data_IF_446175630466
#
_entry.id   IF_446175630466
#
_cell.length_a   1.000
_cell.length_b   1.000
_cell.length_c   1.000
_cell.angle_alpha   90.00
_cell.angle_beta   90.00
_cell.angle_gamma   90.00
#
_symmetry.space_group_name_H-M   'P 1'
#
loop_
_entity.id
_entity.type
_entity.pdbx_description
1 polymer ?
#
# COMPACT_ATOMS: atom_id res chain seq x y z
N UNK A 1 6.10 -10.05 -14.25
CA UNK A 1 7.07 -9.53 -13.49
C UNK A 1 7.27 -8.09 -13.55
N UNK A 2 7.02 -6.60 -13.08
CA UNK A 2 7.69 -5.74 -14.07
C UNK A 2 8.83 -5.13 -12.67
N UNK A 3 9.70 -4.44 -12.79
CA UNK A 3 10.47 -4.15 -12.21
C UNK A 3 9.44 -2.78 -11.04
N UNK A 4 9.71 -2.73 -9.74
CA UNK A 4 8.93 -1.72 -9.06
C UNK A 4 9.92 -1.37 -8.09
N UNK A 5 10.00 -0.52 -7.38
CA UNK A 5 10.87 0.89 -6.71
C UNK A 5 9.29 0.80 -5.32
N UNK A 6 9.68 0.54 -4.40
CA UNK A 6 9.11 0.99 -2.71
C UNK A 6 9.86 1.67 -2.21
N UNK A 7 9.72 2.51 -1.32
CA UNK A 7 9.93 3.54 -0.71
C UNK A 7 9.01 3.87 0.78
N UNK A 8 9.78 3.55 1.97
CA UNK A 8 8.60 3.66 3.01
C UNK A 8 9.51 4.64 4.26
N UNK A 9 8.40 5.81 4.13
CA UNK A 9 8.74 7.04 4.63
C UNK A 9 7.57 7.44 6.15
N UNK A 10 8.39 7.59 6.81
CA UNK A 10 8.22 7.90 8.77
C UNK A 10 6.80 8.69 7.98
N UNK A 11 5.43 8.53 8.94
CA UNK A 11 3.87 9.27 8.94
C UNK A 11 3.77 9.93 10.11
N UNK A 12 2.90 11.10 10.72
CA UNK A 12 2.53 11.25 11.76
C UNK A 12 1.68 9.89 12.34
N UNK A 13 1.29 10.62 13.85
CA UNK A 13 0.75 9.49 14.74
C UNK A 13 -0.99 9.54 13.73
N UNK A 14 -1.61 8.28 13.98
CA UNK A 14 -2.82 7.90 13.70
C UNK A 14 -2.78 8.28 12.16
N UNK A 15 -1.69 8.50 11.14
CA UNK A 15 -1.94 8.30 9.60
C UNK A 15 -2.51 6.89 9.49
N UNK A 16 -2.11 5.31 10.11
CA UNK A 16 -2.13 4.12 9.82
C UNK A 16 -0.77 3.99 8.49
N UNK A 17 -1.21 2.76 8.07
CA UNK A 17 -0.47 2.14 7.15
C UNK A 17 -1.16 2.66 5.60
N UNK A 18 -0.84 3.46 4.91
CA UNK A 18 -1.30 3.91 3.30
C UNK A 18 0.32 3.51 2.28
N UNK A 19 -0.90 2.90 1.03
CA UNK A 19 0.31 3.58 -0.35
C UNK A 19 -0.29 4.31 -0.84
N UNK A 20 0.90 4.94 -1.56
CA UNK A 20 0.71 5.85 -2.49
C UNK A 20 1.41 5.73 -4.28
N UNK A 21 0.88 5.40 -5.11
CA UNK A 21 0.96 5.36 -6.65
C UNK A 21 1.61 6.83 -7.26
N UNK A 22 3.34 6.42 -6.90
CA UNK A 22 3.49 7.96 -7.27
C UNK A 22 4.06 8.05 -8.72
N UNK A 23 3.76 7.19 -9.79
CA UNK A 23 3.44 6.94 -11.40
C UNK A 23 2.27 7.37 -11.64
N UNK A 24 1.00 7.84 -10.86
CA UNK A 24 0.09 7.94 -11.05
C UNK A 24 -0.20 9.70 -11.31
N UNK A 25 -1.13 10.01 -12.24
CA UNK A 25 -1.44 11.58 -12.09
C UNK A 25 -2.53 11.59 -10.82
N UNK A 26 -2.23 12.69 -10.36
CA UNK A 26 -2.33 13.02 -8.71
C UNK A 26 -1.90 12.49 -7.67
N UNK A 27 -1.40 10.84 -7.48
CA UNK A 27 -0.22 10.47 -6.54
C UNK A 27 -1.25 10.01 -5.76
N UNK A 28 -2.32 9.34 -5.93
CA UNK A 28 -2.94 8.95 -5.20
C UNK A 28 -2.80 7.75 -4.03
N UNK A 29 -3.51 7.59 -2.88
CA UNK A 29 -3.46 7.43 -1.68
C UNK A 29 -4.60 5.97 -1.42
N UNK A 30 -3.89 4.95 -1.55
CA UNK A 30 -4.86 3.47 -1.25
C UNK A 30 -4.64 3.39 0.57
N UNK A 31 -5.64 3.62 1.42
CA UNK A 31 -5.59 3.11 2.65
C UNK A 31 -5.43 1.69 2.81
N UNK A 32 -4.60 1.10 3.88
CA UNK A 32 -4.44 -0.37 3.75
C UNK A 32 -5.50 -0.84 4.93
N UNK A 33 -6.64 -0.80 4.40
CA UNK A 33 -8.25 -1.12 4.92
C UNK A 33 -8.63 -2.75 4.21
N UNK A 34 -9.58 -3.22 4.97
CA UNK A 34 -10.29 -4.81 4.58
C UNK A 34 -11.38 -3.82 3.74
N UNK A 35 -11.91 -2.59 3.78
CA UNK A 35 -12.77 -2.10 2.61
C UNK A 35 -12.81 -2.29 1.04
N UNK A 36 -11.34 -2.00 1.22
CA UNK A 36 -10.34 -1.07 0.05
C UNK A 36 -10.65 -2.74 -0.64
N UNK A 37 -10.42 -4.19 -0.30
CA UNK A 37 -9.55 -5.19 -0.86
C UNK A 37 -10.86 -5.45 -1.86
N UNK A 38 -9.76 -5.77 -3.12
CA UNK A 38 -11.20 -6.06 -4.54
C UNK A 38 -10.53 -7.38 -4.68
N UNK A 39 -9.51 -7.64 -4.71
CA UNK A 39 -9.34 -9.23 -5.16
C UNK A 39 -8.05 -10.08 -3.96
N UNK A 40 -8.59 -11.62 -4.26
CA UNK A 40 -7.39 -12.60 -3.20
C UNK A 40 -7.14 -13.67 -4.17
N UNK A 41 -7.42 -13.62 -5.23
CA UNK A 41 -7.20 -14.62 -6.25
C UNK A 41 -5.71 -15.74 -6.01
N UNK A 42 -4.45 -14.54 -6.18
CA UNK A 42 -3.25 -14.49 -6.11
C UNK A 42 -2.59 -13.70 -5.27
N UNK A 43 -3.06 -13.13 -4.37
CA UNK A 43 -2.63 -12.46 -3.25
C UNK A 43 -3.57 -11.33 -2.57
N UNK A 44 -3.42 -10.43 -1.98
CA UNK A 44 -4.72 -9.55 -1.17
C UNK A 44 -4.63 -8.75 -1.93
N UNK A 45 -5.12 -7.96 -2.84
CA UNK A 45 -5.39 -6.64 -3.22
C UNK A 45 -6.70 -5.51 -3.02
N UNK A 46 -5.46 -3.90 -2.93
CA UNK A 46 -6.00 -3.21 -2.48
C UNK A 46 -6.65 -2.16 -3.51
N UNK A 47 -7.63 -1.59 -3.67
CA UNK A 47 -7.85 -0.30 -4.57
C UNK A 47 -8.72 0.74 -3.93
N UNK A 48 -8.31 2.08 -4.29
CA UNK A 48 -9.17 2.98 -3.28
C UNK A 48 -8.69 4.08 -4.67
N UNK A 49 -9.62 5.22 -4.88
CA UNK A 49 -9.30 6.16 -5.78
C UNK A 49 -8.39 6.20 -7.08
N UNK A 50 -9.17 5.24 -7.54
CA UNK A 50 -8.64 4.51 -8.66
C UNK A 50 -7.22 3.42 -8.78
N UNK A 51 -7.06 3.68 -7.34
CA UNK A 51 -5.70 3.39 -7.89
C UNK A 51 -5.76 1.76 -6.90
N UNK A 52 -4.54 1.00 -7.56
CA UNK A 52 -4.57 -0.43 -7.01
C UNK A 52 -3.35 -1.24 -7.05
N UNK A 53 -3.22 -1.51 -5.92
CA UNK A 53 -2.02 -2.66 -4.99
C UNK A 53 -2.40 -4.22 -5.14
N UNK A 54 -1.37 -4.47 -5.61
CA UNK A 54 -1.60 -5.67 -5.87
C UNK A 54 -0.48 -6.74 -4.63
N UNK A 55 -0.66 -7.83 -3.71
CA UNK A 55 0.32 -8.28 -3.47
C UNK A 55 0.56 -7.60 -1.84
N UNK A 56 0.03 -7.21 -1.30
CA UNK A 56 0.24 -6.39 -0.20
C UNK A 56 0.74 -7.09 1.11
N UNK A 57 -0.19 -8.18 1.89
CA UNK A 57 0.08 -9.09 2.48
C UNK A 57 1.41 -9.16 3.19
N UNK A 58 2.08 -9.35 2.32
CA UNK A 58 3.37 -9.57 3.03
C UNK A 58 4.43 -8.36 3.80
N UNK A 59 4.22 -7.41 2.60
CA UNK A 59 4.60 -5.88 3.69
C UNK A 59 3.52 -5.56 4.58
N UNK A 60 2.20 -5.58 4.40
CA UNK A 60 1.19 -5.39 5.67
C UNK A 60 1.66 -6.85 7.04
N UNK A 61 2.55 -7.91 6.49
CA UNK A 61 2.82 -8.55 7.18
C UNK A 61 4.07 -8.41 8.52
N UNK A 62 4.97 -8.12 7.21
CA UNK A 62 6.57 -7.48 7.94
C UNK A 62 5.81 -6.30 9.01
N UNK A 63 5.33 -5.17 8.32
CA UNK A 63 4.87 -3.87 9.38
C UNK A 63 4.29 -4.19 10.62
N UNK A 64 3.43 -5.09 10.85
CA UNK A 64 3.08 -5.23 12.14
C UNK A 64 3.36 -6.44 12.73
N UNK A 65 4.35 -7.21 12.42
CA UNK A 65 5.60 -8.00 13.26
C UNK A 65 6.14 -7.17 13.91
N UNK A 66 6.82 -5.81 12.91
CA UNK A 66 7.85 -4.73 13.59
C UNK A 66 7.43 -3.97 14.36
N UNK A 67 5.53 -3.99 14.47
CA UNK A 67 4.59 -3.13 15.25
C UNK A 67 4.95 -1.52 14.60
N UNK A 68 4.69 -1.60 13.51
CA UNK A 68 5.16 -0.24 12.54
C UNK A 68 3.16 0.23 12.39
N UNK A 69 3.20 1.11 13.01
CA UNK A 69 1.63 1.88 13.14
C UNK A 69 1.44 2.82 12.06
N UNK A 70 2.28 3.55 11.72
CA UNK A 70 2.14 4.69 10.73
C UNK A 70 3.59 5.00 9.49
N UNK A 71 3.24 4.70 8.32
CA UNK A 71 4.16 4.53 7.63
C UNK A 71 3.32 5.30 6.07
N UNK A 72 4.20 5.92 5.16
CA UNK A 72 3.53 6.11 4.20
C UNK A 72 4.40 5.04 3.25
N UNK A 73 3.84 4.09 2.24
CA UNK A 73 4.57 3.15 1.47
C UNK A 73 3.88 4.14 -0.15
N UNK A 74 5.19 4.71 -0.95
CA UNK A 74 5.31 5.13 -2.06
C UNK A 74 5.97 4.10 -2.90
N UNK A 75 5.54 4.26 -4.08
CA UNK A 75 5.38 2.51 -4.89
C UNK A 75 5.20 3.37 -6.39
N UNK A 76 5.96 2.90 -7.36
CA UNK A 76 5.78 2.12 -8.58
C UNK A 76 5.04 0.90 -9.13
N UNK A 77 3.60 0.93 -10.30
CA UNK A 77 3.15 -0.34 -10.85
C UNK A 77 2.06 -0.48 -9.42
N UNK A 78 1.83 -1.50 -10.17
CA UNK A 78 0.20 -1.56 -9.53
C UNK A 78 0.28 -3.02 -8.74
#
# INVERSE_FOLDING_TARGET
GEESHMTFNPAPPHHGIKFQRVDLPDQPLVDADVDNVVDLSRGTTIEQNNARINTVEHTLAALVGLQVDNVLIQLDGP
#
